data_IF_848963522341
#
_entry.id   IF_848963522341
#
_cell.length_a   1.000
_cell.length_b   1.000
_cell.length_c   1.000
_cell.angle_alpha   90.00
_cell.angle_beta   90.00
_cell.angle_gamma   90.00
#
_symmetry.space_group_name_H-M   'P 1'
#
loop_
_entity.id
_entity.type
_entity.pdbx_description
1 polymer ?
#
# COMPACT_ATOMS: atom_id res chain seq x y z
N UNK A 1 0.29 0.43 21.71
CA UNK A 1 1.52 -0.94 21.13
C UNK A 1 1.86 -0.35 20.13
N UNK A 2 1.25 0.32 18.94
CA UNK A 2 2.20 0.80 17.81
C UNK A 2 2.96 2.61 18.91
N UNK A 3 2.13 2.85 19.49
CA UNK A 3 3.11 3.96 20.54
C UNK A 3 4.46 3.94 20.97
N UNK A 4 4.51 2.42 21.60
CA UNK A 4 5.64 2.31 22.28
C UNK A 4 7.02 1.68 21.38
N UNK A 5 6.77 1.07 19.89
CA UNK A 5 7.80 0.51 19.30
C UNK A 5 8.08 1.79 18.53
N UNK A 6 7.45 2.75 18.00
CA UNK A 6 7.83 3.87 17.70
C UNK A 6 8.72 5.24 18.39
N UNK A 7 8.22 4.62 19.81
CA UNK A 7 8.82 6.37 20.92
C UNK A 7 10.13 6.15 21.20
N UNK A 8 10.85 4.55 20.38
CA UNK A 8 12.28 4.60 20.62
C UNK A 8 12.98 5.22 19.22
N UNK A 9 12.34 5.86 18.59
CA UNK A 9 12.74 6.86 17.31
C UNK A 9 13.73 7.40 17.42
N UNK A 10 13.58 9.06 18.53
CA UNK A 10 14.08 9.54 19.09
C UNK A 10 15.33 9.44 19.52
N UNK A 11 15.86 8.18 20.22
CA UNK A 11 16.65 7.32 20.69
C UNK A 11 17.84 6.13 19.80
N UNK A 12 17.20 5.87 19.14
CA UNK A 12 17.75 4.73 17.93
C UNK A 12 18.03 5.45 16.44
N UNK A 13 17.10 6.31 16.40
CA UNK A 13 16.61 6.52 15.03
C UNK A 13 15.87 5.99 14.57
N UNK A 14 15.36 6.06 12.86
CA UNK A 14 14.39 6.21 12.64
C UNK A 14 14.01 4.50 12.01
N UNK A 15 13.28 3.79 12.84
CA UNK A 15 12.83 2.47 12.23
C UNK A 15 12.50 2.21 10.98
N UNK A 16 13.30 1.22 10.51
CA UNK A 16 13.70 0.69 8.75
C UNK A 16 12.62 0.15 8.30
N UNK A 17 11.85 0.39 7.38
CA UNK A 17 9.81 -0.45 7.21
C UNK A 17 10.27 -1.42 7.35
N UNK A 18 11.08 -2.59 6.75
CA UNK A 18 11.26 -3.92 6.02
C UNK A 18 11.08 -4.29 7.82
N UNK A 19 12.00 -4.43 8.70
CA UNK A 19 11.88 -4.72 10.19
C UNK A 19 10.53 -4.02 11.06
N UNK A 20 10.59 -3.02 10.93
CA UNK A 20 8.90 -2.39 11.36
C UNK A 20 7.89 -3.13 11.01
N UNK A 21 7.64 -4.18 9.73
CA UNK A 21 6.82 -4.68 8.56
C UNK A 21 6.46 -6.08 9.73
N UNK A 22 7.92 -6.50 10.18
CA UNK A 22 8.02 -7.31 10.97
C UNK A 22 7.58 -7.55 12.49
N UNK A 23 8.31 -6.04 12.32
CA UNK A 23 7.50 -5.85 13.78
C UNK A 23 5.95 -5.95 14.09
N UNK A 24 5.46 -5.45 12.91
CA UNK A 24 3.78 -5.24 12.90
C UNK A 24 3.05 -6.65 12.69
N UNK A 25 3.79 -7.92 12.19
CA UNK A 25 3.45 -9.17 12.21
C UNK A 25 3.39 -9.75 13.47
N UNK A 26 4.50 -9.62 14.21
CA UNK A 26 4.99 -10.38 15.40
C UNK A 26 4.19 -9.70 16.62
N UNK A 27 3.79 -8.59 16.29
CA UNK A 27 3.11 -7.42 17.78
C UNK A 27 1.62 -6.65 17.45
N UNK A 28 1.65 -6.39 16.49
CA UNK A 28 0.31 -5.62 16.13
C UNK A 28 -0.43 -6.49 15.37
N UNK A 29 -0.58 -7.34 14.23
CA UNK A 29 -1.18 -8.61 13.97
C UNK A 29 -1.80 -9.70 14.43
N UNK A 30 -1.03 -9.96 16.04
CA UNK A 30 -2.00 -11.01 16.95
C UNK A 30 -2.84 -10.08 17.32
N UNK A 31 -2.95 -8.95 17.59
CA UNK A 31 -3.84 -8.40 18.98
C UNK A 31 -4.84 -7.63 17.57
N UNK A 32 -4.65 -7.37 16.31
CA UNK A 32 -5.60 -7.04 15.44
C UNK A 32 -6.63 -8.11 14.63
N UNK A 33 -5.95 -9.29 15.09
CA UNK A 33 -6.78 -10.80 14.82
C UNK A 33 -7.04 -11.58 15.61
N UNK A 34 -7.35 -10.96 17.03
CA UNK A 34 -7.26 -11.86 17.86
C UNK A 34 -9.26 -12.47 17.60
N UNK A 35 -9.36 -13.62 17.94
CA UNK A 35 -10.64 -14.23 17.92
C UNK A 35 -11.77 -14.07 16.70
N UNK A 36 -10.98 -13.67 15.05
CA UNK A 36 -11.52 -13.25 14.19
C UNK A 36 -12.21 -14.16 13.77
N UNK A 37 -11.54 -15.60 13.90
CA UNK A 37 -12.08 -16.70 13.47
C UNK A 37 -13.03 -17.27 14.11
N UNK A 38 -13.60 -16.92 15.43
CA UNK A 38 -14.48 -17.02 15.94
C UNK A 38 -15.69 -15.83 16.01
N UNK A 39 -15.43 -14.75 16.09
CA UNK A 39 -15.89 -12.92 15.95
C UNK A 39 -15.80 -12.69 14.88
N UNK A 40 -16.97 -13.39 13.83
CA UNK A 40 -16.71 -12.55 12.51
C UNK A 40 -17.63 -10.96 12.13
N UNK A 41 -16.58 -10.86 11.53
CA UNK A 41 -16.94 -8.99 11.08
C UNK A 41 -18.29 -8.32 10.89
N UNK A 42 -18.59 -8.54 10.97
CA UNK A 42 -20.46 -8.27 10.75
C UNK A 42 -21.00 -7.17 10.98
N UNK A 43 -20.32 -6.42 11.85
CA UNK A 43 -20.65 -5.23 11.88
C UNK A 43 -18.96 -4.24 11.77
N UNK A 44 -19.62 -3.50 10.59
CA UNK A 44 -18.82 -2.53 9.94
C UNK A 44 -17.88 -1.82 10.74
N UNK A 45 -18.72 -0.87 11.81
CA UNK A 45 -18.24 -0.39 12.82
C UNK A 45 -17.20 -0.36 13.66
N UNK A 46 -17.06 -1.65 13.85
CA UNK A 46 -16.42 -2.39 15.18
C UNK A 46 -14.48 -2.82 14.32
N UNK A 47 -15.10 -3.17 13.08
CA UNK A 47 -13.91 -3.32 12.25
C UNK A 47 -12.87 -1.86 11.66
N UNK A 48 -13.45 -0.62 11.46
CA UNK A 48 -13.09 0.28 11.62
C UNK A 48 -12.18 1.40 12.46
N UNK A 49 -12.12 0.38 13.87
CA UNK A 49 -11.33 0.62 15.04
C UNK A 49 -9.82 0.03 14.46
N UNK A 50 -10.47 -1.51 14.12
CA UNK A 50 -9.19 -2.39 13.95
C UNK A 50 -8.17 -1.44 12.28
N UNK A 51 -8.85 -1.20 11.60
CA UNK A 51 -8.55 -0.56 10.19
C UNK A 51 -7.66 0.55 10.44
N UNK A 52 -8.57 1.62 11.22
CA UNK A 52 -7.30 3.20 11.74
C UNK A 52 -6.46 2.36 13.18
N UNK A 53 -6.05 1.49 13.60
CA UNK A 53 -4.93 0.75 14.53
C UNK A 53 -4.00 0.35 13.13
N UNK A 54 -4.04 -0.46 11.88
CA UNK A 54 -3.17 -0.53 11.00
C UNK A 54 -2.74 0.49 10.23
N UNK A 55 -3.79 1.11 9.52
CA UNK A 55 -3.57 2.25 9.10
C UNK A 55 -2.73 2.96 9.18
N UNK A 56 -2.79 3.59 10.96
CA UNK A 56 -1.85 4.43 11.90
C UNK A 56 -0.26 4.29 12.08
N UNK A 57 -0.58 2.56 12.14
CA UNK A 57 1.02 1.90 12.10
C UNK A 57 1.67 1.93 10.90
N UNK A 58 1.22 1.67 9.85
CA UNK A 58 2.02 1.31 8.34
C UNK A 58 1.68 2.97 7.55
N UNK A 59 0.84 4.03 8.04
CA UNK A 59 1.64 5.69 7.61
C UNK A 59 2.86 6.08 8.64
N UNK A 60 2.82 5.20 10.02
CA UNK A 60 4.02 6.00 10.48
C UNK A 60 5.14 5.28 10.34
N UNK A 61 5.29 4.01 9.87
CA UNK A 61 6.11 2.87 9.08
C UNK A 61 7.19 3.56 7.77
N UNK A 62 5.99 3.92 7.33
CA UNK A 62 6.32 4.71 5.91
C UNK A 62 6.84 6.27 5.89
N UNK A 63 6.38 6.79 6.77
CA UNK A 63 6.24 8.37 6.97
C UNK A 63 5.30 9.34 6.09
N UNK A 64 4.06 8.73 6.39
CA UNK A 64 2.92 9.20 5.22
C UNK A 64 2.05 9.97 6.41
N UNK A 65 1.94 10.88 6.06
CA UNK A 65 0.66 12.20 6.95
C UNK A 65 -0.34 11.10 7.27
N UNK A 66 -1.33 11.68 8.30
CA UNK A 66 -2.83 11.18 8.46
C UNK A 66 -3.34 11.26 7.60
N UNK A 67 -3.58 12.58 6.58
CA UNK A 67 -4.37 12.91 5.27
C UNK A 67 -3.67 12.01 3.61
N UNK A 68 -2.83 11.37 3.93
CA UNK A 68 -2.33 10.13 3.04
C UNK A 68 -3.71 9.41 2.56
N UNK A 69 -3.02 9.00 1.54
CA UNK A 69 -4.21 7.72 1.07
C UNK A 69 -4.18 6.51 1.56
N UNK A 70 -5.06 5.81 2.04
CA UNK A 70 -4.73 4.44 2.86
C UNK A 70 -4.31 3.50 2.12
N UNK A 71 -4.92 3.50 0.55
CA UNK A 71 -4.75 1.87 -0.22
C UNK A 71 -3.68 1.91 -0.17
N UNK A 72 -2.58 2.55 -0.25
CA UNK A 72 -1.14 3.15 -0.89
C UNK A 72 -0.39 2.28 0.13
N UNK A 73 -0.92 2.51 1.32
CA UNK A 73 -0.14 1.39 2.64
C UNK A 73 -0.04 0.24 2.52
N UNK A 74 -0.82 -0.25 2.07
CA UNK A 74 -1.15 -2.36 1.10
C UNK A 74 -0.18 -1.88 0.18
N UNK A 75 -0.58 -1.53 -0.98
CA UNK A 75 0.71 -1.67 -2.09
C UNK A 75 2.15 -1.69 -1.95
N UNK A 76 2.08 -0.64 -1.16
CA UNK A 76 3.51 -0.56 -0.69
C UNK A 76 4.65 -1.02 -0.02
N UNK A 77 3.53 -1.63 1.18
CA UNK A 77 4.21 -2.66 2.14
C UNK A 77 4.18 -4.09 2.04
N UNK A 78 2.94 -4.60 1.09
CA UNK A 78 2.70 -5.59 0.94
C UNK A 78 1.83 -6.45 2.41
N UNK A 79 1.47 -5.84 2.91
CA UNK A 79 0.58 -5.86 4.07
C UNK A 79 -0.32 -6.04 3.78
N UNK A 80 -1.40 -7.21 3.69
CA UNK A 80 -3.16 -7.43 3.81
C UNK A 80 -4.04 -6.29 4.95
N UNK A 81 -5.13 -5.74 4.08
CA UNK A 81 -5.74 -4.73 4.92
C UNK A 81 -6.80 -6.19 5.77
N UNK A 82 -6.61 -5.22 6.88
CA UNK A 82 -7.16 -5.99 7.93
C UNK A 82 -8.48 -7.04 7.92
N UNK A 83 -9.17 -6.39 7.22
CA UNK A 83 -10.82 -6.74 6.95
C UNK A 83 -10.75 -8.08 6.04
N UNK A 84 -9.87 -8.01 5.39
CA UNK A 84 -9.50 -9.33 3.86
C UNK A 84 -8.58 -10.38 5.15
N UNK A 85 -7.59 -9.67 5.62
CA UNK A 85 -6.61 -10.97 6.79
C UNK A 85 -7.76 -11.51 7.66
N UNK A 86 -8.10 -10.65 7.92
CA UNK A 86 -9.48 -11.40 9.31
C UNK A 86 -10.24 -12.74 8.67
N UNK A 87 -10.86 -12.05 7.56
CA UNK A 87 -12.00 -13.12 6.87
C UNK A 87 -11.02 -14.31 6.15
N UNK A 88 -9.98 -14.18 5.80
CA UNK A 88 -9.20 -14.91 5.41
C UNK A 88 -8.69 -16.21 6.58
N UNK A 89 -8.66 -15.99 7.64
CA UNK A 89 -8.02 -16.51 8.67
C UNK A 89 -9.60 -17.82 9.27
N UNK A 90 -10.32 -16.35 9.45
CA UNK A 90 -12.06 -17.50 9.35
C UNK A 90 -12.37 -18.54 8.20
N UNK A 91 -11.76 -18.04 7.18
CA UNK A 91 -11.84 -19.49 6.21
C UNK A 91 -10.56 -20.06 6.32
N UNK A 92 -9.82 -20.20 6.62
CA UNK A 92 -8.19 -21.41 7.17
C UNK A 92 -9.37 -21.93 8.54
N UNK A 93 -10.12 -21.37 9.60
CA UNK A 93 -10.51 -22.04 10.90
C UNK A 93 -11.21 -23.11 10.15
N UNK A 94 -12.36 -22.35 8.91
CA UNK A 94 -13.45 -23.06 8.65
C UNK A 94 -12.80 -24.09 7.98
N UNK A 95 -11.63 -24.19 7.00
CA UNK A 95 -10.68 -25.49 6.40
C UNK A 95 -10.30 -26.57 7.70
N UNK A 96 -10.16 -26.09 8.74
CA UNK A 96 -9.61 -26.95 10.17
C UNK A 96 -10.54 -27.81 10.60
N UNK A 97 -11.93 -27.73 10.41
CA UNK A 97 -13.16 -27.32 11.15
C UNK A 97 -13.52 -28.73 10.21
N UNK A 98 -13.69 -28.43 8.98
CA UNK A 98 -13.99 -29.64 7.64
C UNK A 98 -13.09 -30.73 8.02
N UNK A 99 -11.44 -30.33 8.20
CA UNK A 99 -10.88 -31.72 8.26
C UNK A 99 -10.75 -32.28 9.98
N UNK A 100 -11.76 -32.09 10.91
CA UNK A 100 -11.46 -32.51 11.93
C UNK A 100 -12.16 -33.97 11.75
N UNK A 101 -12.34 -35.14 12.79
CA UNK A 101 -13.18 -35.92 12.83
C UNK A 101 -14.47 -35.80 13.54
N UNK A 102 -14.96 -36.71 12.77
CA UNK A 102 -16.46 -36.14 13.35
C UNK A 102 -16.95 -36.53 14.85
N UNK A 103 -16.40 -36.91 15.65
CA UNK A 103 -16.41 -36.91 16.94
C UNK A 103 -15.57 -35.53 17.98
N UNK A 104 -15.05 -34.69 16.87
CA UNK A 104 -14.84 -33.74 17.79
C UNK A 104 -15.79 -32.53 18.03
N UNK A 105 -16.03 -32.12 19.51
CA UNK A 105 -17.01 -30.73 19.46
C UNK A 105 -17.01 -29.65 18.21
N UNK A 106 -15.70 -29.52 17.85
CA UNK A 106 -15.61 -28.18 17.13
C UNK A 106 -16.21 -28.85 15.43
N UNK A 107 -16.03 -29.92 15.50
CA UNK A 107 -16.50 -30.17 13.49
C UNK A 107 -18.14 -30.83 14.21
N UNK A 108 -18.71 -31.26 15.12
CA UNK A 108 -20.11 -31.07 15.17
C UNK A 108 -20.64 -29.94 15.33
N UNK A 109 -20.27 -28.98 16.05
CA UNK A 109 -20.62 -27.58 15.82
C UNK A 109 -20.73 -26.69 14.62
N UNK A 110 -19.49 -27.45 13.88
CA UNK A 110 -19.81 -26.69 12.61
C UNK A 110 -21.30 -27.82 11.92
N UNK A 111 -21.42 -28.80 11.84
CA UNK A 111 -22.65 -29.38 11.70
C UNK A 111 -23.63 -28.63 11.85
N UNK A 112 -23.80 -28.24 13.35
CA UNK A 112 -25.07 -27.61 13.33
C UNK A 112 -25.02 -25.79 12.72
N UNK A 113 -23.96 -25.35 12.77
CA UNK A 113 -24.25 -24.22 12.15
C UNK A 113 -24.45 -23.95 10.60
N UNK A 114 -24.21 -25.47 9.82
CA UNK A 114 -24.75 -25.95 8.73
C UNK A 114 -26.35 -26.54 8.66
N UNK A 115 -26.79 -27.01 9.54
CA UNK A 115 -27.75 -27.32 9.42
C UNK A 115 -28.87 -26.00 10.22
N UNK A 116 -28.41 -24.89 10.98
CA UNK A 116 -29.04 -23.72 11.56
C UNK A 116 -28.75 -22.58 9.48
N UNK A 117 -27.72 -23.08 9.16
CA UNK A 117 -28.05 -22.15 7.31
C UNK A 117 -28.94 -23.04 6.69
N UNK A 118 -29.28 -24.38 6.33
CA UNK A 118 -30.25 -24.80 5.64
C UNK A 118 -30.98 -24.38 6.08
N UNK A 119 -31.81 -23.96 7.56
CA UNK A 119 -33.06 -24.05 8.37
C UNK A 119 -33.12 -22.59 8.04
N UNK A 120 -32.22 -21.35 7.27
CA UNK A 120 -32.88 -20.05 7.28
C UNK A 120 -32.47 -19.50 8.42
N UNK A 121 -31.62 -19.93 9.34
CA UNK A 121 -31.43 -19.67 10.33
C UNK A 121 -29.94 -18.53 10.77
N UNK A 122 -29.68 -17.61 11.52
CA UNK A 122 -28.57 -16.48 11.73
C UNK A 122 -27.80 -18.12 12.79
N UNK A 123 -26.43 -18.00 12.19
CA UNK A 123 -25.19 -18.39 12.50
C UNK A 123 -24.27 -18.21 11.98
N UNK A 124 -22.74 -19.20 12.82
CA UNK A 124 -21.69 -18.84 12.16
C UNK A 124 -20.78 -18.66 10.55
N UNK A 125 -22.26 -20.05 10.51
CA UNK A 125 -21.66 -20.27 8.68
C UNK A 125 -22.37 -18.84 7.83
N UNK A 126 -23.78 -18.38 8.14
CA UNK A 126 -24.48 -17.73 7.74
C UNK A 126 -24.13 -15.85 7.91
N UNK A 127 -23.06 -15.88 8.54
CA UNK A 127 -22.47 -14.83 8.90
C UNK A 127 -20.56 -14.86 7.92
N UNK A 128 -20.04 -15.76 8.09
CA UNK A 128 -19.48 -15.48 7.22
C UNK A 128 -19.44 -15.80 5.93
N UNK A 129 -20.60 -16.73 5.28
CA UNK A 129 -21.16 -16.15 4.30
C UNK A 129 -21.65 -14.72 3.70
N UNK A 130 -22.01 -13.62 4.93
CA UNK A 130 -22.31 -12.35 4.85
C UNK A 130 -21.54 -11.52 4.69
N UNK A 131 -20.12 -11.86 5.72
CA UNK A 131 -18.52 -11.06 5.41
C UNK A 131 -18.35 -11.53 4.44
N UNK A 132 -18.15 -12.58 3.19
CA UNK A 132 -17.51 -12.55 2.07
C UNK A 132 -18.34 -12.19 1.13
N UNK A 133 -19.88 -11.96 1.04
CA UNK A 133 -20.45 -11.28 0.26
C UNK A 133 -19.98 -9.55 0.11
N UNK A 134 -20.01 -9.77 1.42
CA UNK A 134 -19.91 -7.90 1.64
C UNK A 134 -18.08 -7.52 1.20
N UNK A 135 -17.32 -8.06 0.76
CA UNK A 135 -15.89 -7.99 -0.30
C UNK A 135 -16.14 -6.95 -1.12
N UNK A 136 -15.38 -6.31 -1.36
CA UNK A 136 -15.28 -5.36 -2.41
C UNK A 136 -15.84 -5.80 -3.97
N UNK A 137 -15.49 -7.22 -4.13
CA UNK A 137 -15.35 -7.97 -4.99
C UNK A 137 -16.09 -9.54 -3.89
N UNK A 138 -17.52 -9.70 -4.39
CA UNK A 138 -18.54 -10.53 -3.27
C UNK A 138 -17.50 -11.62 -3.60
N UNK A 139 -17.26 -12.70 -2.40
CA UNK A 139 -16.99 -14.20 -3.09
C UNK A 139 -18.05 -14.50 -1.98
N UNK A 140 -18.25 -15.62 -2.69
CA UNK A 140 -19.20 -17.12 -2.46
C UNK A 140 -18.67 -17.69 -1.72
N UNK A 141 -19.69 -18.57 -0.81
CA UNK A 141 -19.27 -19.50 0.06
C UNK A 141 -19.98 -20.49 -0.17
N UNK A 142 -20.63 -21.28 -0.43
CA UNK A 142 -21.32 -22.59 -1.38
C UNK A 142 -21.23 -23.71 -0.11
N UNK A 143 -22.45 -24.45 -0.37
CA UNK A 143 -22.83 -25.67 1.17
C UNK A 143 -21.34 -26.43 0.21
N UNK A 144 -21.65 -26.59 -1.70
CA UNK A 144 -20.42 -27.36 -2.19
C UNK A 144 -19.08 -26.78 -2.20
N UNK A 145 -18.64 -25.77 -1.23
CA UNK A 145 -17.37 -25.64 -1.12
C UNK A 145 -16.86 -25.95 0.44
N UNK A 146 -18.27 -26.90 1.38
CA UNK A 146 -17.47 -27.15 2.86
C UNK A 146 -16.66 -28.47 2.30
N UNK A 147 -15.77 -28.77 1.52
CA UNK A 147 -14.66 -29.76 1.88
C UNK A 147 -13.59 -29.48 1.41
N UNK A 148 -12.45 -30.15 1.79
CA UNK A 148 -10.95 -29.75 1.96
C UNK A 148 -10.45 -29.07 0.46
N UNK A 149 -11.08 -29.46 -0.56
CA UNK A 149 -10.53 -29.24 -1.93
C UNK A 149 -11.06 -28.14 -2.10
N UNK A 150 -11.99 -27.75 -2.15
CA UNK A 150 -12.57 -26.57 -2.41
C UNK A 150 -12.05 -25.29 -1.59
N UNK A 151 -12.28 -25.10 -0.41
CA UNK A 151 -11.60 -24.12 0.37
C UNK A 151 -10.39 -23.48 -0.04
N UNK A 152 -9.41 -24.13 -0.58
CA UNK A 152 -8.06 -23.32 -1.23
C UNK A 152 -8.80 -22.21 -1.97
N UNK A 153 -9.43 -22.74 -3.16
CA UNK A 153 -10.27 -21.42 -3.72
C UNK A 153 -10.70 -20.38 -3.29
N UNK A 154 -11.74 -20.28 -2.21
CA UNK A 154 -12.12 -19.43 -1.59
C UNK A 154 -11.01 -18.63 -1.03
N UNK A 155 -9.85 -19.09 -0.96
CA UNK A 155 -9.27 -18.34 -0.07
C UNK A 155 -8.53 -17.35 -1.58
N UNK A 156 -7.75 -18.20 -2.13
CA UNK A 156 -7.64 -17.17 -3.70
C UNK A 156 -8.36 -16.22 -3.83
N UNK A 157 -9.75 -16.32 -3.84
CA UNK A 157 -10.66 -15.52 -4.33
C UNK A 157 -10.71 -14.23 -3.51
N UNK A 158 -10.86 -14.48 -2.16
CA UNK A 158 -10.56 -13.24 -1.27
C UNK A 158 -9.47 -12.36 -1.51
N UNK A 159 -7.96 -13.07 -1.94
CA UNK A 159 -6.71 -12.23 -2.56
C UNK A 159 -6.70 -11.85 -3.26
N UNK A 160 -7.67 -12.48 -4.51
CA UNK A 160 -8.18 -11.84 -5.53
C UNK A 160 -8.96 -10.63 -5.49
N UNK A 161 -9.62 -11.02 -4.62
CA UNK A 161 -10.58 -9.78 -4.39
C UNK A 161 -10.24 -8.60 -3.62
N UNK A 162 -9.16 -8.57 -2.75
CA UNK A 162 -8.03 -7.74 -2.23
C UNK A 162 -7.28 -7.37 -3.31
N UNK A 163 -6.79 -7.90 -4.00
CA UNK A 163 -5.89 -7.16 -5.33
C UNK A 163 -6.37 -6.44 -6.28
N UNK A 164 -7.64 -6.83 -6.51
CA UNK A 164 -8.72 -6.01 -7.60
C UNK A 164 -8.99 -4.98 -6.78
N UNK A 165 -9.36 -4.92 -5.57
CA UNK A 165 -9.40 -3.44 -4.66
C UNK A 165 -9.10 -2.60 -4.98
N UNK A 166 -7.37 -2.99 -4.88
CA UNK A 166 -6.31 -2.21 -4.89
C UNK A 166 -6.11 -1.73 -6.28
N UNK A 167 -6.19 -2.27 -7.28
CA UNK A 167 -5.51 -2.26 -8.41
C UNK A 167 -6.48 -1.05 -8.94
N UNK A 168 -7.86 -1.38 -8.74
CA UNK A 168 -9.11 0.05 -9.21
C UNK A 168 -8.57 0.85 -8.58
N UNK A 169 -7.63 1.30 -7.50
CA UNK A 169 -7.70 2.21 -6.92
C UNK A 169 -6.40 2.89 -7.52
N UNK A 170 -5.76 2.04 -7.31
CA UNK A 170 -3.97 2.82 -9.04
C UNK A 170 -4.96 3.30 -9.73
N UNK A 171 -5.84 2.75 -10.69
CA UNK A 171 -6.00 2.93 -11.60
C UNK A 171 -6.90 4.20 -11.87
N UNK A 172 -7.72 4.44 -10.63
CA UNK A 172 -9.23 5.24 -10.45
C UNK A 172 -8.87 6.61 -9.93
N UNK A 173 -7.47 6.65 -9.09
CA UNK A 173 -7.03 8.07 -8.60
C UNK A 173 -6.10 8.57 -9.08
N UNK A 174 -6.34 9.85 -9.21
CA UNK A 174 -5.64 10.82 -10.29
C UNK A 174 -3.94 10.61 -9.17
N UNK A 175 -4.14 10.55 -7.89
CA UNK A 175 -2.82 10.69 -6.79
C UNK A 175 -1.70 9.69 -7.55
N UNK A 176 -2.33 8.30 -8.46
CA UNK A 176 -1.53 6.84 -7.76
C UNK A 176 -0.88 7.10 -9.23
N UNK A 177 -0.59 8.09 -10.10
CA UNK A 177 -0.30 7.77 -11.80
C UNK A 177 0.73 7.13 -11.70
N UNK A 178 1.96 7.76 -11.02
CA UNK A 178 3.22 7.38 -10.40
C UNK A 178 3.23 5.62 -9.81
N UNK A 179 1.95 5.23 -10.02
CA UNK A 179 1.70 3.72 -9.14
C UNK A 179 1.78 2.52 -10.38
N UNK A 180 1.22 3.51 -11.40
CA UNK A 180 0.24 2.72 -12.72
C UNK A 180 1.23 1.52 -13.69
N UNK A 181 1.07 0.53 -14.03
CA UNK A 181 2.07 0.03 -14.80
C UNK A 181 3.47 -0.42 -14.25
N UNK A 182 4.01 0.06 -13.10
CA UNK A 182 5.11 -0.59 -12.25
C UNK A 182 5.40 -1.70 -12.23
N UNK A 183 6.56 -2.16 -12.81
CA UNK A 183 7.08 -3.53 -12.24
C UNK A 183 8.24 -3.30 -11.13
N UNK A 184 7.72 -4.82 -10.98
CA UNK A 184 9.04 -5.19 -9.73
C UNK A 184 9.71 -6.78 -10.51
N UNK A 185 11.09 -6.65 -10.27
CA UNK A 185 11.79 -7.82 -10.15
C UNK A 185 11.09 -8.65 -9.21
N UNK A 186 10.66 -9.76 -9.47
CA UNK A 186 10.55 -11.13 -8.65
C UNK A 186 11.57 -11.91 -7.98
N UNK A 187 11.32 -12.93 -7.59
CA UNK A 187 12.43 -13.97 -6.61
C UNK A 187 13.01 -14.43 -7.69
N UNK A 188 13.35 -14.92 -9.23
CA UNK A 188 13.66 -15.39 -10.44
C UNK A 188 13.96 -14.10 -10.84
N UNK A 189 14.37 -12.80 -10.75
CA UNK A 189 14.88 -11.22 -11.35
C UNK A 189 14.35 -11.05 -12.86
N UNK A 190 13.06 -11.46 -13.06
CA UNK A 190 11.98 -11.21 -13.81
C UNK A 190 11.33 -10.15 -14.10
N UNK A 191 10.94 -9.05 -14.63
CA UNK A 191 9.95 -7.82 -14.38
C UNK A 191 8.39 -8.23 -14.36
N UNK A 192 8.11 -7.83 -13.19
CA UNK A 192 6.64 -8.76 -12.82
C UNK A 192 5.80 -7.56 -12.53
N UNK A 193 4.25 -7.14 -12.88
CA UNK A 193 3.30 -6.03 -12.09
C UNK A 193 3.02 -6.93 -10.65
N UNK A 194 2.89 -6.55 -9.87
CA UNK A 194 2.33 -6.55 -8.37
C UNK A 194 1.81 -5.55 -7.75
N UNK A 195 0.41 -5.56 -7.41
CA UNK A 195 -0.09 -4.80 -6.87
C UNK A 195 0.29 -4.78 -5.40
N UNK A 196 0.31 -5.61 -5.15
CA UNK A 196 0.70 -5.42 -3.17
C UNK A 196 2.52 -6.60 -3.02
N UNK A 197 2.95 -5.34 -2.85
CA UNK A 197 4.60 -5.83 -2.32
C UNK A 197 5.44 -5.23 -1.66
N UNK A 198 6.06 -5.52 -0.90
CA UNK A 198 7.05 -4.50 -0.29
C UNK A 198 7.98 -3.51 -1.04
N UNK A 199 7.70 -2.64 -1.39
CA UNK A 199 8.72 -2.12 -2.20
C UNK A 199 9.78 -1.82 -2.12
N UNK A 200 10.89 -2.19 -2.97
CA UNK A 200 12.55 -1.95 -2.68
C UNK A 200 12.80 -0.74 -2.37
N UNK A 201 12.50 0.45 -2.79
CA UNK A 201 12.82 1.59 -2.30
C UNK A 201 12.75 1.61 -0.92
N UNK A 202 11.50 1.52 -0.11
CA UNK A 202 11.53 1.33 1.19
C UNK A 202 13.11 0.84 1.90
N UNK A 203 14.18 0.30 1.00
CA UNK A 203 14.76 -0.05 1.70
C UNK A 203 16.27 0.65 1.92
N UNK A 204 15.83 1.88 0.97
CA UNK A 204 16.81 2.39 1.46
C UNK A 204 17.43 3.05 3.02
N UNK A 205 18.70 3.48 3.08
CA UNK A 205 18.87 3.35 4.20
C UNK A 205 18.84 4.66 5.17
N UNK A 206 18.80 5.85 4.27
CA UNK A 206 18.74 7.23 4.77
C UNK A 206 17.24 7.14 5.38
N UNK A 207 17.02 7.44 5.92
CA UNK A 207 15.50 7.70 6.46
C UNK A 207 15.05 8.82 5.93
N UNK A 208 15.54 9.90 5.90
CA UNK A 208 15.19 11.25 4.78
C UNK A 208 14.63 11.20 3.56
N UNK A 209 15.68 10.76 2.80
CA UNK A 209 16.09 10.36 1.19
C UNK A 209 14.86 9.39 1.27
N UNK A 210 14.44 8.25 1.96
CA UNK A 210 13.66 7.09 1.73
C UNK A 210 11.95 7.49 1.77
N UNK A 211 11.84 8.82 2.71
CA UNK A 211 10.54 9.39 3.40
C UNK A 211 10.39 10.58 1.96
N UNK A 212 11.02 11.06 1.76
CA UNK A 212 11.24 11.36 0.16
C UNK A 212 10.28 11.16 -0.59
N UNK A 213 11.07 9.96 -1.51
CA UNK A 213 10.86 9.16 -2.53
C UNK A 213 9.29 8.88 -2.24
N UNK A 214 9.00 7.91 -1.03
CA UNK A 214 7.84 7.43 -0.61
C UNK A 214 6.95 8.68 -0.78
N UNK A 215 6.97 10.33 -0.23
CA UNK A 215 5.81 10.84 -0.26
C UNK A 215 6.01 11.81 -2.03
N UNK A 216 7.06 11.46 -2.62
CA UNK A 216 7.00 11.57 -4.11
C UNK A 216 5.96 10.77 -4.61
N UNK A 217 6.30 9.18 -4.83
CA UNK A 217 5.45 7.98 -4.96
C UNK A 217 4.12 8.23 -4.42
N UNK A 218 3.46 8.71 -3.65
CA UNK A 218 2.22 8.14 -2.76
C UNK A 218 1.11 9.69 -2.93
N UNK A 219 2.00 10.81 -3.57
CA UNK A 219 1.46 12.06 -3.48
C UNK A 219 1.17 13.02 -2.01
N UNK A 220 2.23 12.74 -1.15
CA UNK A 220 2.61 13.87 0.12
C UNK A 220 3.92 14.69 0.15
N UNK A 221 3.71 15.36 -1.12
CA UNK A 221 5.20 15.92 -1.06
C UNK A 221 4.43 17.03 -1.24
N UNK A 222 5.67 18.36 -1.05
CA UNK A 222 5.37 19.71 -0.52
C UNK A 222 4.75 20.59 -2.40
N UNK A 223 4.92 19.51 -3.11
CA UNK A 223 4.69 20.25 -4.10
C UNK A 223 3.11 21.26 -4.39
N UNK A 224 2.87 22.13 -5.50
CA UNK A 224 2.10 22.71 -5.96
C UNK A 224 0.87 21.56 -5.57
N UNK A 225 1.03 20.67 -6.86
CA UNK A 225 -0.48 19.94 -7.12
C UNK A 225 -1.12 19.16 -5.82
N UNK A 226 -0.11 18.92 -4.49
CA UNK A 226 -0.53 18.67 -3.74
C UNK A 226 -0.78 19.78 -2.13
N UNK A 227 0.02 20.24 -2.36
CA UNK A 227 -0.42 21.65 -1.13
C UNK A 227 -1.50 22.42 -1.79
N UNK A 228 -1.40 22.53 -2.97
CA UNK A 228 -3.22 23.60 -3.25
C UNK A 228 -4.20 22.78 -3.86
N UNK A 229 -4.07 21.83 -3.35
CA UNK A 229 -5.57 20.93 -3.66
C UNK A 229 -5.97 20.64 -2.47
N UNK A 230 -5.90 21.00 -1.13
CA UNK A 230 -6.21 21.22 0.11
C UNK A 230 -6.93 22.72 0.19
N UNK A 231 -8.26 22.97 0.84
CA UNK A 231 -8.51 23.75 1.13
C UNK A 231 -8.02 23.84 2.57
N UNK A 232 -7.58 25.18 2.84
CA UNK A 232 -6.86 25.74 4.00
C UNK A 232 -7.25 26.62 5.08
N UNK A 233 -7.31 27.00 6.17
CA UNK A 233 -7.72 28.73 6.66
C UNK A 233 -7.47 29.54 6.07
N UNK A 234 -8.45 30.10 5.45
CA UNK A 234 -8.81 31.46 4.40
C UNK A 234 -8.23 31.50 2.94
N UNK A 235 -7.91 30.22 2.36
CA UNK A 235 -7.92 29.56 1.30
C UNK A 235 -8.80 28.75 0.86
N UNK A 236 -9.48 28.68 -0.07
CA UNK A 236 -10.70 27.81 -1.08
C UNK A 236 -8.73 26.56 -1.57
N UNK A 237 -9.82 25.25 -2.36
CA UNK A 237 -9.34 24.83 -3.17
C UNK A 237 -8.82 25.28 -4.36
N UNK A 238 -7.65 25.34 -5.09
CA UNK A 238 -7.03 26.02 -6.08
C UNK A 238 -7.32 25.03 -7.24
N UNK A 239 -7.92 25.27 -8.66
CA UNK A 239 -8.08 24.43 -9.37
C UNK A 239 -6.88 24.12 -10.03
N UNK A 240 -6.66 22.91 -10.48
CA UNK A 240 -5.42 22.26 -11.36
C UNK A 240 -4.62 23.21 -12.17
N UNK A 241 -4.84 23.64 -12.89
CA UNK A 241 -4.41 24.44 -13.93
C UNK A 241 -3.80 26.08 -12.84
N UNK A 242 -4.50 26.32 -11.90
CA UNK A 242 -3.46 27.06 -11.42
C UNK A 242 -2.62 27.04 -10.19
N UNK A 243 -2.47 25.88 -10.34
CA UNK A 243 -0.99 25.09 -8.84
C UNK A 243 0.12 25.16 -9.64
N UNK A 244 0.12 26.87 -10.44
CA UNK A 244 1.35 27.23 -10.71
C UNK A 244 2.62 26.82 -9.90
N UNK A 245 4.29 26.58 -10.32
CA UNK A 245 5.41 26.44 -10.19
C UNK A 245 5.59 27.18 -9.33
N UNK A 246 6.50 26.85 -8.09
CA UNK A 246 6.80 27.90 -7.28
C UNK A 246 8.00 29.09 -7.56
N UNK A 247 8.63 28.07 -8.40
CA UNK A 247 9.90 28.46 -9.09
C UNK A 247 9.98 29.57 -10.58
N UNK A 248 9.31 28.66 -11.59
CA UNK A 248 8.97 29.02 -12.98
C UNK A 248 7.56 30.16 -12.81
N UNK A 249 6.78 29.94 -12.26
CA UNK A 249 5.60 30.49 -12.65
C UNK A 249 4.52 30.17 -13.79
N UNK A 250 5.34 29.46 -14.81
CA UNK A 250 4.73 29.09 -16.15
C UNK A 250 4.10 27.90 -15.86
N UNK A 251 4.09 26.76 -15.51
CA UNK A 251 3.59 25.38 -15.58
C UNK A 251 3.05 25.06 -14.17
N UNK A 252 2.01 24.28 -14.04
CA UNK A 252 1.65 23.46 -12.67
C UNK A 252 3.06 22.87 -12.16
N UNK A 253 2.62 23.26 -11.05
CA UNK A 253 4.00 22.58 -10.09
C UNK A 253 3.71 20.70 -9.81
N UNK A 254 3.42 19.98 -10.46
CA UNK A 254 3.60 18.36 -10.78
C UNK A 254 5.17 17.95 -10.63
N UNK A 255 5.27 16.61 -10.26
CA UNK A 255 6.22 16.00 -10.08
C UNK A 255 7.49 16.16 -11.29
N UNK A 256 6.56 15.60 -12.52
CA UNK A 256 7.22 15.91 -13.73
C UNK A 256 7.83 17.15 -14.02
N UNK A 257 7.26 18.26 -13.98
CA UNK A 257 7.84 19.84 -14.03
C UNK A 257 8.82 20.23 -13.12
N UNK A 258 8.89 19.58 -11.42
CA UNK A 258 9.90 19.92 -10.52
C UNK A 258 10.69 18.89 -10.70
N UNK A 259 11.04 17.73 -11.01
CA UNK A 259 11.83 16.79 -11.49
C UNK A 259 12.65 17.12 -12.52
N UNK A 260 11.72 17.48 -13.79
CA UNK A 260 12.68 17.03 -15.31
C UNK A 260 12.44 18.74 -16.30
N UNK A 261 11.63 19.27 -15.75
CA UNK A 261 11.40 20.32 -16.62
C UNK A 261 11.89 21.47 -16.19
N UNK A 262 11.67 22.15 -15.43
CA UNK A 262 11.62 23.35 -14.18
C UNK A 262 13.10 24.27 -14.55
N UNK A 263 13.22 25.09 -15.53
CA UNK A 263 14.35 25.59 -15.74
C UNK A 263 14.79 26.82 -14.96
N UNK A 264 13.94 27.29 -14.07
CA UNK A 264 13.70 28.77 -13.81
C UNK A 264 14.57 28.49 -12.28
N UNK A 265 15.15 27.54 -11.84
CA UNK A 265 16.24 27.12 -10.55
C UNK A 265 17.47 26.98 -11.08
N UNK A 266 18.60 27.94 -11.09
CA UNK A 266 19.85 27.40 -11.66
C UNK A 266 20.49 26.12 -10.61
N UNK A 267 19.69 25.93 -9.59
CA UNK A 267 20.35 24.72 -8.61
C UNK A 267 19.84 23.61 -8.70
N UNK A 268 18.51 23.82 -9.23
CA UNK A 268 17.55 22.63 -9.83
C UNK A 268 18.11 21.87 -11.19
N UNK A 269 18.53 23.17 -11.99
CA UNK A 269 18.87 22.44 -13.50
C UNK A 269 21.00 22.13 -13.21
N UNK A 270 21.47 22.45 -12.45
CA UNK A 270 22.73 22.12 -11.90
C UNK A 270 22.71 20.56 -11.36
N UNK A 271 21.88 20.43 -10.49
CA UNK A 271 21.46 19.47 -10.00
C UNK A 271 20.38 18.24 -11.08
N UNK A 272 20.41 18.78 -12.07
CA UNK A 272 19.50 17.70 -12.93
C UNK A 272 20.46 17.00 -14.03
N UNK A 273 21.86 18.53 -14.05
CA UNK A 273 22.82 18.02 -15.30
C UNK A 273 23.79 17.15 -14.66
N UNK A 274 24.25 17.39 -12.86
CA UNK A 274 24.88 16.64 -12.58
C UNK A 274 24.01 15.01 -12.42
N UNK A 275 22.92 14.91 -12.20
CA UNK A 275 22.16 14.20 -11.98
C UNK A 275 22.47 12.50 -13.15
N UNK A 276 22.18 13.54 -14.29
CA UNK A 276 22.20 12.90 -15.91
C UNK A 276 23.56 12.72 -16.54
N UNK A 277 24.50 13.60 -16.11
CA UNK A 277 26.06 12.87 -15.72
C UNK A 277 26.49 11.51 -15.29
N UNK A 278 25.66 11.54 -13.86
CA UNK A 278 26.21 10.46 -13.37
C UNK A 278 25.61 9.11 -13.92
N UNK A 279 24.12 9.33 -14.24
CA UNK A 279 23.52 8.44 -15.05
C UNK A 279 23.95 7.61 -16.05
N UNK A 280 24.55 8.71 -17.11
CA UNK A 280 25.21 8.38 -18.14
C UNK A 280 26.59 7.46 -17.50
N UNK A 281 26.63 7.86 -16.70
CA UNK A 281 28.77 7.35 -16.25
C UNK A 281 28.62 5.84 -15.92
N UNK A 282 27.01 5.65 -15.43
CA UNK A 282 26.96 4.45 -14.42
C UNK A 282 25.89 3.59 -15.42
N UNK A 283 25.17 3.70 -16.72
CA UNK A 283 24.69 2.94 -16.99
C UNK A 283 24.89 3.67 -19.05
N UNK A 284 26.00 3.08 -19.67
CA UNK A 284 26.39 3.00 -20.69
C UNK A 284 25.57 2.91 -21.53
N UNK A 285 24.92 3.61 -22.68
CA UNK A 285 23.06 3.00 -23.43
C UNK A 285 22.21 3.75 -22.96
N UNK A 286 22.83 4.63 -21.94
CA UNK A 286 21.18 5.67 -21.54
C UNK A 286 21.40 7.00 -22.81
N UNK A 287 20.14 7.06 -23.52
CA UNK A 287 20.40 8.28 -24.58
C UNK A 287 19.25 9.66 -24.14
N UNK A 288 17.84 8.84 -23.93
CA UNK A 288 17.02 10.00 -23.88
C UNK A 288 15.75 10.17 -22.62
N UNK A 289 16.29 11.18 -22.10
CA UNK A 289 15.01 11.94 -20.63
C UNK A 289 14.38 12.73 -20.80
N UNK A 290 14.40 13.74 -21.73
CA UNK A 290 13.70 15.10 -21.84
C UNK A 290 12.05 14.55 -22.08
N UNK A 291 11.74 13.92 -22.53
CA UNK A 291 10.14 12.88 -23.52
C UNK A 291 9.60 12.14 -21.95
N UNK A 292 10.31 11.62 -21.48
CA UNK A 292 9.61 10.33 -20.46
C UNK A 292 9.00 10.12 -19.48
N UNK A 293 8.18 11.73 -18.88
CA UNK A 293 7.76 11.96 -17.57
C UNK A 293 7.68 11.16 -16.72
N UNK A 294 6.93 10.19 -16.32
CA UNK A 294 7.11 9.08 -15.70
C UNK A 294 7.24 7.79 -15.76
N UNK A 295 7.34 7.25 -16.97
CA UNK A 295 7.91 5.91 -17.23
C UNK A 295 9.20 6.45 -16.77
N UNK A 296 10.19 7.08 -16.72
CA UNK A 296 11.41 7.00 -16.56
C UNK A 296 11.00 6.82 -14.69
N UNK A 297 10.47 7.16 -14.24
CA UNK A 297 10.56 7.42 -12.57
C UNK A 297 10.61 5.86 -12.39
N UNK A 298 9.49 5.12 -12.99
CA UNK A 298 9.40 3.62 -12.88
C UNK A 298 11.02 2.89 -13.45
N UNK A 299 11.23 3.27 -14.06
CA UNK A 299 12.48 2.21 -15.16
C UNK A 299 13.61 3.03 -14.16
N UNK A 300 14.02 3.82 -13.59
CA UNK A 300 15.06 4.26 -12.38
C UNK A 300 14.92 3.53 -11.38
N UNK A 301 13.94 3.45 -10.77
CA UNK A 301 12.88 2.71 -9.49
C UNK A 301 13.32 1.36 -9.35
N UNK A 302 13.24 0.90 -10.39
CA UNK A 302 13.01 -1.10 -10.75
C UNK A 302 13.90 -1.66 -11.60
N UNK A 303 14.13 -0.80 -12.95
CA UNK A 303 15.22 -1.66 -13.78
C UNK A 303 16.45 -1.58 -13.44
N UNK A 304 17.05 -0.02 -13.11
CA UNK A 304 18.61 0.00 -12.60
C UNK A 304 19.04 0.30 -11.63
N UNK A 305 17.70 0.05 -10.39
CA UNK A 305 18.29 0.24 -9.23
C UNK A 305 19.26 1.29 -9.11
N UNK A 306 19.64 2.68 -9.47
CA UNK A 306 20.06 3.55 -9.00
C UNK A 306 19.52 4.41 -8.26
N UNK A 307 18.97 3.83 -6.59
CA UNK A 307 18.92 4.68 -5.65
C UNK A 307 19.42 5.63 -4.90
N UNK A 308 21.09 5.38 -5.34
CA UNK A 308 22.40 5.81 -4.86
C UNK A 308 22.01 7.47 -5.36
N UNK A 309 22.02 7.26 -6.89
CA UNK A 309 22.37 8.23 -7.80
C UNK A 309 20.36 9.49 -7.38
N UNK A 310 19.60 8.55 -7.65
CA UNK A 310 18.32 9.24 -7.78
C UNK A 310 17.97 10.02 -6.35
N UNK A 311 18.16 9.54 -5.66
CA UNK A 311 17.51 9.82 -3.78
C UNK A 311 17.84 11.24 -3.58
N UNK A 312 19.05 11.24 -4.02
CA UNK A 312 19.75 12.68 -3.38
C UNK A 312 19.21 13.81 -4.13
N UNK A 313 18.69 13.27 -5.64
CA UNK A 313 18.87 14.53 -6.23
C UNK A 313 17.22 15.08 -6.11
N UNK A 314 16.43 13.78 -6.30
CA UNK A 314 14.87 13.59 -5.57
C UNK A 314 15.03 14.48 -4.22
N UNK A 315 15.55 14.67 -3.40
CA UNK A 315 15.57 15.17 -2.14
C UNK A 315 15.65 16.58 -2.25
N UNK A 316 16.41 16.88 -3.11
CA UNK A 316 16.72 18.76 -3.36
C UNK A 316 15.66 19.22 -4.07
N UNK A 317 15.24 18.63 -5.08
CA UNK A 317 14.54 19.10 -5.56
C UNK A 317 12.42 19.53 -5.02
N UNK A 318 12.36 18.26 -4.41
CA UNK A 318 11.16 18.51 -3.74
C UNK A 318 10.98 19.03 -2.05
N UNK A 319 12.34 19.23 -1.59
CA UNK A 319 12.84 20.05 -0.11
C UNK A 319 13.05 21.53 -0.35
N UNK A 320 12.85 21.95 -1.57
CA UNK A 320 13.16 23.61 -2.02
C UNK A 320 14.72 23.82 -1.77
N UNK A 321 15.44 23.04 -2.29
CA UNK A 321 16.56 23.83 -3.00
C UNK A 321 17.55 23.66 -4.48
#
# INVERSE_FOLDING_TARGET
MSHGIFSLDSRVGSLPPFEGRQLYMARVDPHLTFGCEVILDVDRTLVRQLEAAQNMYLRRLIGLSPRSMVRVLFTETGTLPIGFRRVSLAVRYLQYLVNLTPNRFAHSALMDSVALATAGKAGWLTDLRLVLSRLPTPVALLDTDLCQDRLPSVLEAIEDSAEKWLQDFIQTSTKTFLLRNRLERDDEGALVTKVMAFRRYLRIPNPTHRKALTQLMLGGTKLGVERLRYPERYRDRVPWEHRVCRFCRMGVEDECHALFICPANMDLRRARERFVERMRATLPGYIEWAQAGTAFVHEILTVYDTKELWVPYEYRIIEGL
#
